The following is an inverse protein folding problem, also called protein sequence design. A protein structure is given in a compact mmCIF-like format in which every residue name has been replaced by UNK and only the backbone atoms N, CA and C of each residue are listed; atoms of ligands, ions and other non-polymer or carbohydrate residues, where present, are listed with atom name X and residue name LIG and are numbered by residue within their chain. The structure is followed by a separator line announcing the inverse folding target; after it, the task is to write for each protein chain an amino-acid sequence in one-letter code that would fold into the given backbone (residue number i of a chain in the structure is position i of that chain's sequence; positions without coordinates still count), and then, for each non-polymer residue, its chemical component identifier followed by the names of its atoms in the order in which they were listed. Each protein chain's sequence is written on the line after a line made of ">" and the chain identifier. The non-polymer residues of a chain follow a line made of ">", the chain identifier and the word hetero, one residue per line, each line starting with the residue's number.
data_IF_833216197714
#
_entry.id   IF_833216197714
#
_cell.length_a   1.000
_cell.length_b   1.000
_cell.length_c   1.000
_cell.angle_alpha   90.00
_cell.angle_beta   90.00
_cell.angle_gamma   90.00
#
_symmetry.space_group_name_H-M   'P 1'
#
loop_
_entity.id
_entity.type
_entity.pdbx_description
1 polymer ?
#
# COMPACT_ATOMS: atom_id res chain seq x y z
N UNK A 1 3.98 0.74 0.90
CA UNK A 1 3.50 1.86 1.03
C UNK A 1 2.88 1.77 1.89
N UNK A 2 2.36 0.78 2.79
CA UNK A 2 1.50 1.06 3.98
C UNK A 2 0.26 1.00 4.21
N UNK A 3 -0.57 1.06 3.13
CA UNK A 3 -1.94 1.20 2.83
C UNK A 3 -3.00 0.20 3.68
N UNK A 4 -4.27 0.68 4.18
CA UNK A 4 -5.19 -0.16 4.46
C UNK A 4 -5.77 -0.87 3.20
N UNK A 5 -6.05 -2.11 3.78
CA UNK A 5 -6.76 -3.19 2.79
C UNK A 5 -8.30 -2.78 2.27
N UNK A 6 -8.63 -1.41 2.46
CA UNK A 6 -9.70 -1.05 2.23
C UNK A 6 -9.06 -0.07 0.81
N UNK A 7 -8.47 0.86 1.36
CA UNK A 7 -7.43 1.50 0.32
C UNK A 7 -6.91 0.83 -1.02
N UNK A 8 -6.48 -0.62 -0.18
CA UNK A 8 -5.61 -1.47 -1.72
C UNK A 8 -7.25 -1.90 -2.77
N UNK A 9 -8.51 -2.48 -1.66
CA UNK A 9 -9.32 -2.85 -2.62
C UNK A 9 -9.73 -1.71 -3.17
N UNK A 10 -9.64 -0.78 -3.13
CA UNK A 10 -10.84 0.48 -3.65
C UNK A 10 -9.53 1.08 -4.75
N UNK A 11 -8.28 0.69 -5.12
CA UNK A 11 -7.66 0.89 -6.32
C UNK A 11 -7.92 1.23 -7.69
N UNK A 12 -7.85 1.68 -8.48
CA UNK A 12 -8.00 1.79 -9.64
C UNK A 12 -6.59 1.57 -10.83
N UNK A 13 -7.03 1.79 -12.07
CA UNK A 13 -5.62 1.74 -12.79
C UNK A 13 -5.33 3.46 -12.96
N UNK A 14 -6.29 4.00 -13.04
CA UNK A 14 -6.22 5.32 -13.22
C UNK A 14 -5.66 5.92 -12.32
N UNK A 15 -5.64 5.38 -10.74
CA UNK A 15 -4.72 6.02 -9.98
C UNK A 15 -3.04 5.32 -9.80
N UNK A 16 -2.58 4.58 -10.21
CA UNK A 16 -1.37 3.91 -10.07
C UNK A 16 -0.68 4.26 -11.62
N UNK A 17 -1.32 4.20 -12.64
CA UNK A 17 -0.05 4.30 -14.23
C UNK A 17 -0.77 5.46 -14.41
N UNK A 18 0.27 6.29 -14.58
CA UNK A 18 0.20 7.54 -15.73
C UNK A 18 0.16 7.27 -16.91
N UNK A 19 -0.30 8.63 -18.03
CA UNK A 19 -0.84 8.81 -19.34
C UNK A 19 0.13 7.61 -20.49
N UNK A 20 1.39 7.83 -20.07
CA UNK A 20 2.48 6.98 -20.93
C UNK A 20 2.65 5.36 -20.31
N UNK A 21 1.56 4.88 -19.30
CA UNK A 21 2.02 4.03 -18.95
C UNK A 21 2.91 3.07 -18.46
N UNK A 22 3.24 4.42 -17.37
CA UNK A 22 4.57 4.14 -16.49
C UNK A 22 3.29 4.06 -14.91
N UNK A 23 4.65 3.32 -14.13
CA UNK A 23 3.50 3.50 -12.58
C UNK A 23 4.22 5.03 -12.19
N UNK A 24 3.16 5.50 -11.19
CA UNK A 24 3.59 6.65 -10.38
C UNK A 24 3.94 6.51 -9.87
N UNK A 25 4.99 7.41 -9.02
CA UNK A 25 5.75 7.83 -7.70
C UNK A 25 5.08 8.08 -7.02
N UNK A 26 3.84 8.46 -6.91
CA UNK A 26 2.37 8.47 -5.85
C UNK A 26 0.79 8.30 -6.16
N UNK A 27 0.23 7.88 -4.97
CA UNK A 27 -1.42 7.49 -6.00
C UNK A 27 -2.08 8.33 -4.97
N UNK A 28 -2.71 9.24 -5.15
CA UNK A 28 -3.66 10.06 -4.85
C UNK A 28 -4.59 9.54 -4.81
N UNK A 29 -5.15 9.34 -3.27
CA UNK A 29 -6.12 8.74 -2.36
C UNK A 29 -7.23 9.74 -2.60
N UNK A 30 -8.60 9.89 -3.49
CA UNK A 30 -9.35 10.29 -2.76
C UNK A 30 -10.70 9.90 -1.70
N UNK A 31 -11.08 10.64 -1.05
CA UNK A 31 -11.72 10.59 0.52
C UNK A 31 -12.63 9.84 0.55
N UNK A 32 -13.43 9.31 -1.00
CA UNK A 32 -14.03 8.00 -1.10
C UNK A 32 -13.65 6.65 -0.88
N UNK A 33 -11.91 6.62 -0.92
CA UNK A 33 -11.11 5.59 -1.31
C UNK A 33 -10.97 5.23 -0.09
N UNK A 34 -10.74 6.15 1.12
CA UNK A 34 -10.17 5.88 2.80
C UNK A 34 -11.26 5.77 3.43
N UNK A 35 -10.65 5.10 4.45
CA UNK A 35 -12.20 4.66 5.91
C UNK A 35 -12.27 6.22 6.83
N UNK A 36 -11.70 7.16 6.33
CA UNK A 36 -11.69 8.80 7.19
C UNK A 36 -12.37 9.69 6.25
N UNK A 37 -12.64 9.75 5.17
CA UNK A 37 -13.08 9.99 4.22
C UNK A 37 -12.42 11.29 4.24
N UNK A 38 -11.13 11.57 3.90
CA UNK A 38 -10.09 12.58 3.71
C UNK A 38 -9.03 11.67 2.96
N UNK A 39 -8.46 12.45 1.46
CA UNK A 39 -7.75 12.48 0.42
C UNK A 39 -6.43 12.14 1.47
N UNK A 40 -5.44 11.31 0.94
CA UNK A 40 -4.23 11.35 1.56
C UNK A 40 -3.00 10.51 0.09
N UNK A 41 -2.13 11.43 -0.11
CA UNK A 41 -1.15 10.96 -0.97
C UNK A 41 -0.48 9.18 -0.30
N UNK A 42 0.22 8.66 -1.20
CA UNK A 42 0.92 7.09 -0.79
C UNK A 42 2.20 7.59 -1.96
N UNK A 43 3.10 7.80 -1.10
CA UNK A 43 4.42 6.87 -1.65
C UNK A 43 4.50 5.69 -2.21
N UNK A 44 4.79 5.77 -3.51
CA UNK A 44 5.45 4.55 -4.10
C UNK A 44 7.16 4.23 -4.46
N UNK A 45 7.58 3.40 -3.57
CA UNK A 45 8.96 3.73 -3.74
C UNK A 45 9.24 2.50 -4.93
N UNK A 46 10.45 3.04 -5.19
CA UNK A 46 10.85 2.19 -6.65
C UNK A 46 10.50 0.95 -7.26
N UNK A 47 10.82 0.13 -5.42
CA UNK A 47 10.62 -1.63 -5.52
C UNK A 47 9.60 -1.47 -5.87
N UNK A 48 8.26 -1.30 -5.46
CA UNK A 48 7.18 -1.21 -5.29
C UNK A 48 6.77 -0.68 -6.65
N UNK A 49 7.50 -0.11 -7.60
CA UNK A 49 6.88 0.58 -8.81
C UNK A 49 7.37 -0.15 -9.93
N UNK A 50 8.09 -1.26 -9.51
CA UNK A 50 8.78 -2.00 -10.72
C UNK A 50 7.67 -3.42 -10.29
N UNK A 51 7.12 -3.87 -9.35
CA UNK A 51 6.60 -5.36 -9.03
C UNK A 51 5.27 -4.66 -9.49
N UNK A 52 4.90 -3.42 -9.41
CA UNK A 52 3.43 -2.87 -10.06
C UNK A 52 3.45 -2.85 -11.88
N UNK A 53 4.53 -2.68 -12.07
CA UNK A 53 5.06 -2.75 -13.72
C UNK A 53 4.89 -4.33 -14.07
N UNK A 54 5.66 -4.99 -13.54
CA UNK A 54 5.65 -6.35 -13.97
C UNK A 54 4.05 -7.08 -14.06
N UNK A 55 3.37 -6.63 -12.94
CA UNK A 55 2.40 -7.15 -12.55
C UNK A 55 1.28 -6.96 -13.66
N UNK A 56 1.17 -5.75 -14.27
CA UNK A 56 0.62 -4.65 -14.95
C UNK A 56 0.86 -5.65 -16.51
N UNK A 57 2.06 -5.52 -16.57
CA UNK A 57 3.08 -6.27 -17.83
C UNK A 57 2.29 -7.77 -17.91
N UNK A 58 2.33 -8.30 -17.16
CA UNK A 58 1.28 -10.09 -17.23
C UNK A 58 -0.03 -9.77 -17.29
N UNK A 59 -0.73 -8.69 -16.82
CA UNK A 59 -1.87 -8.92 -16.55
C UNK A 59 -2.33 -8.63 -18.17
N UNK A 60 -1.71 -7.08 -18.79
CA UNK A 60 -2.19 -6.44 -20.16
C UNK A 60 -1.34 -6.93 -21.11
N UNK A 61 0.02 -7.16 -21.10
CA UNK A 61 0.75 -6.75 -22.18
C UNK A 61 1.41 -6.02 -22.00
N UNK A 62 2.90 -5.91 -22.27
CA UNK A 62 3.17 -4.72 -22.93
C UNK A 62 2.86 -3.41 -23.83
N UNK A 63 2.87 -4.47 -24.80
CA UNK A 63 1.93 -3.26 -25.83
C UNK A 63 0.59 -2.51 -25.64
N UNK A 64 -0.36 -3.69 -24.59
CA UNK A 64 -1.65 -2.93 -24.24
C UNK A 64 -1.40 -1.93 -22.93
N UNK A 65 -0.56 -1.81 -22.42
CA UNK A 65 -0.55 -0.68 -21.06
C UNK A 65 -1.01 0.59 -21.72
N UNK A 66 -0.33 1.19 -22.83
CA UNK A 66 -0.97 2.58 -23.10
C UNK A 66 -2.30 2.47 -23.81
N UNK A 67 -2.86 1.34 -24.44
CA UNK A 67 -4.46 1.33 -24.42
C UNK A 67 -5.29 1.10 -23.51
N UNK A 68 -4.76 0.23 -22.17
CA UNK A 68 -5.78 0.49 -20.75
C UNK A 68 -5.90 1.64 -20.58
N UNK A 69 -4.61 2.69 -20.36
CA UNK A 69 -4.92 4.35 -19.72
C UNK A 69 -5.18 5.03 -20.60
N UNK A 70 -6.33 4.64 -21.77
CA UNK A 70 -6.80 5.12 -23.08
C UNK A 70 -8.27 4.70 -22.46
N UNK A 71 -8.67 3.71 -22.33
CA UNK A 71 -10.00 3.14 -22.63
C UNK A 71 -10.44 2.59 -21.32
N UNK A 72 -9.50 1.97 -19.74
CA UNK A 72 -10.39 1.61 -19.26
C UNK A 72 -9.66 1.88 -18.34
N UNK A 73 -9.33 2.77 -17.89
CA UNK A 73 -8.86 3.42 -16.39
C UNK A 73 -9.46 2.87 -15.16
N UNK A 74 -10.68 2.56 -15.23
CA UNK A 74 -11.80 2.58 -13.93
C UNK A 74 -11.43 1.86 -14.23
N UNK A 75 -11.05 1.04 -14.62
CA UNK A 75 -11.20 -0.50 -13.64
C UNK A 75 -10.13 -0.68 -12.54
N UNK A 76 -10.68 -1.84 -11.72
CA UNK A 76 -10.01 -2.07 -10.46
C UNK A 76 -8.75 -2.87 -11.00
N UNK A 77 -7.65 -2.23 -9.79
CA UNK A 77 -6.35 -2.75 -10.36
C UNK A 77 -6.09 -3.76 -9.74
N UNK A 78 -6.61 -4.26 -8.90
CA UNK A 78 -6.75 -5.79 -7.93
C UNK A 78 -8.23 -6.69 -8.26
N UNK A 79 -8.45 -7.05 -9.96
CA UNK A 79 -10.01 -7.78 -9.76
C UNK A 79 -10.44 -8.87 -9.25
N UNK A 80 -11.51 -9.25 -9.18
CA UNK A 80 -11.89 -10.35 -8.43
C UNK A 80 -11.37 -11.50 -9.92
N UNK A 81 -11.52 -12.79 -9.69
CA UNK A 81 -11.40 -14.10 -10.23
C UNK A 81 -12.78 -14.48 -11.00
N UNK A 82 -13.46 -14.29 -10.33
CA UNK A 82 -15.32 -14.28 -11.08
C UNK A 82 -15.91 -13.21 -12.07
N UNK A 83 -14.79 -11.91 -11.59
CA UNK A 83 -15.43 -10.73 -12.49
C UNK A 83 -14.16 -9.77 -12.83
N UNK A 84 -13.52 -9.68 -14.14
CA UNK A 84 -12.12 -8.99 -14.29
C UNK A 84 -12.69 -7.50 -14.46
N UNK A 85 -13.76 -6.68 -14.25
CA UNK A 85 -14.09 -5.38 -13.82
C UNK A 85 -14.43 -5.15 -12.90
N UNK A 86 -14.63 -5.99 -11.86
CA UNK A 86 -14.99 -5.80 -10.37
C UNK A 86 -13.16 -5.89 -9.15
N UNK A 87 -13.18 -4.88 -8.64
CA UNK A 87 -12.29 -4.73 -7.66
C UNK A 87 -13.02 -6.12 -6.45
N UNK A 88 -12.29 -6.44 -5.60
CA UNK A 88 -12.61 -6.80 -4.21
C UNK A 88 -13.13 -5.85 -3.38
N UNK A 89 -13.71 -5.98 -2.55
CA UNK A 89 -14.25 -5.34 -1.11
C UNK A 89 -13.33 -5.40 -0.17
N UNK A 90 -13.43 -4.57 0.77
CA UNK A 90 -12.13 -5.31 2.06
C UNK A 90 -12.61 -5.74 2.62
N UNK A 91 -13.61 -6.54 2.53
CA UNK A 91 -13.57 -8.09 3.30
C UNK A 91 -13.45 -9.43 2.83
N UNK A 92 -13.89 -9.37 1.56
CA UNK A 92 -12.97 -10.22 0.57
C UNK A 92 -11.84 -10.06 0.34
N UNK A 93 -11.05 -9.07 0.53
CA UNK A 93 -9.72 -8.87 0.22
C UNK A 93 -8.88 -9.08 1.64
N UNK A 94 -9.62 -9.13 2.68
CA UNK A 94 -8.88 -9.37 3.81
C UNK A 94 -9.25 -11.33 4.06
N UNK A 95 -10.16 -11.86 3.73
CA UNK A 95 -10.38 -13.51 3.41
C UNK A 95 -8.99 -13.69 2.69
N UNK A 96 -8.86 -12.97 1.61
CA UNK A 96 -8.07 -13.20 0.42
C UNK A 96 -6.21 -13.48 0.97
N UNK A 97 -6.05 -12.23 2.07
CA UNK A 97 -4.86 -11.91 3.06
C UNK A 97 -4.75 -13.24 3.83
N UNK A 98 -5.80 -13.62 4.59
CA UNK A 98 -5.78 -14.31 5.59
C UNK A 98 -5.40 -15.95 4.76
N UNK A 99 -5.61 -16.45 3.90
CA UNK A 99 -5.70 -17.74 3.10
C UNK A 99 -3.89 -17.74 2.48
N UNK A 100 -3.96 -16.55 1.70
CA UNK A 100 -2.31 -16.44 1.68
C UNK A 100 -1.54 -16.68 2.54
N UNK A 101 -1.62 -15.51 4.24
CA UNK A 101 -0.67 -16.20 5.07
C UNK A 101 -1.01 -17.54 5.83
N UNK A 102 -1.64 -18.59 5.45
CA UNK A 102 -2.39 -19.58 5.85
C UNK A 102 -1.41 -20.40 5.07
N UNK A 103 -1.49 -20.36 3.52
CA UNK A 103 -0.92 -21.18 2.57
C UNK A 103 0.82 -21.12 2.70
N UNK A 104 0.96 -19.64 3.49
CA UNK A 104 2.60 -19.29 3.59
C UNK A 104 3.13 -20.08 5.19
N UNK A 105 2.22 -20.51 5.76
CA UNK A 105 2.66 -20.73 6.82
C UNK A 105 3.06 -19.62 8.10
N UNK A 106 2.77 -18.43 7.61
CA UNK A 106 2.14 -17.20 8.57
C UNK A 106 1.85 -17.37 9.56
N UNK A 107 1.80 -17.66 10.79
CA UNK A 107 1.21 -17.71 11.91
C UNK A 107 0.57 -16.29 12.38
N UNK A 108 -0.59 -16.15 13.10
CA UNK A 108 -0.93 -14.83 13.21
C UNK A 108 -0.73 -13.64 12.37
N UNK A 109 -0.42 -13.67 11.35
CA UNK A 109 -0.36 -12.96 10.31
C UNK A 109 -1.77 -12.46 9.97
N UNK A 110 -2.10 -11.05 9.35
CA UNK A 110 -3.53 -10.33 9.47
C UNK A 110 -3.50 -9.36 7.91
N UNK A 111 -4.51 -9.40 7.71
CA UNK A 111 -4.55 -7.93 6.19
C UNK A 111 -3.85 -6.72 6.80
N UNK A 112 -3.70 -6.47 8.38
CA UNK A 112 -2.81 -5.64 8.67
C UNK A 112 -1.45 -5.86 8.83
N UNK A 113 -0.96 -6.53 8.64
CA UNK A 113 0.88 -7.13 9.09
C UNK A 113 1.18 -6.57 7.79
N UNK A 114 1.51 -6.09 7.14
CA UNK A 114 2.22 -5.52 6.07
C UNK A 114 2.16 -4.01 6.45
N UNK A 115 1.31 -3.73 6.63
CA UNK A 115 1.39 -1.81 7.11
C UNK A 115 1.55 -1.76 8.43
N UNK A 116 1.51 -2.96 9.43
CA UNK A 116 2.54 -2.91 10.83
C UNK A 116 4.17 -3.26 10.42
N UNK A 117 4.23 -4.26 9.76
CA UNK A 117 5.56 -4.11 9.13
C UNK A 117 6.23 -2.76 8.33
N UNK A 118 5.81 -2.64 7.81
CA UNK A 118 5.89 -0.92 7.24
C UNK A 118 6.31 0.53 7.89
N UNK A 119 5.59 -0.15 9.27
CA UNK A 119 5.91 1.13 10.53
C UNK A 119 6.69 1.02 11.30
N UNK A 120 6.99 -0.71 11.43
CA UNK A 120 7.61 -0.94 12.52
C UNK A 120 9.18 -1.06 11.59
N UNK A 121 9.48 -1.56 10.65
CA UNK A 121 10.82 -0.95 9.99
C UNK A 121 11.49 0.62 9.54
N UNK A 122 10.11 1.61 9.36
CA UNK A 122 10.84 2.80 9.16
C UNK A 122 11.16 3.54 10.54
N UNK A 123 10.05 3.17 11.94
CA UNK A 123 10.36 3.48 13.15
C UNK A 123 11.93 2.71 13.31
N UNK A 124 11.96 1.67 13.20
CA UNK A 124 13.90 0.90 13.57
C UNK A 124 15.06 1.53 12.98
N UNK A 125 14.45 2.53 11.71
CA UNK A 125 15.10 2.77 10.74
C UNK A 125 15.76 4.44 11.33
N UNK A 126 15.16 4.92 12.88
CA UNK A 126 15.13 6.05 13.09
C UNK A 126 14.21 7.08 12.84
N UNK A 127 13.54 6.75 11.53
CA UNK A 127 12.59 7.95 11.22
C UNK A 127 11.30 8.42 11.89
N UNK A 128 10.74 9.50 12.35
CA UNK A 128 10.43 10.26 12.98
C UNK A 128 8.91 10.08 13.18
N UNK A 129 8.15 10.19 14.20
CA UNK A 129 6.96 9.58 14.33
C UNK A 129 5.74 10.46 13.94
N UNK A 130 6.09 11.92 13.57
CA UNK A 130 5.30 12.46 12.35
C UNK A 130 5.22 12.11 11.57
N UNK A 131 6.52 11.78 10.55
CA UNK A 131 6.83 11.37 9.32
C UNK A 131 5.99 10.09 9.31
N UNK A 132 6.45 9.06 10.56
CA UNK A 132 5.34 7.60 10.26
C UNK A 132 4.23 7.77 10.37
N UNK A 133 3.55 9.25 10.79
CA UNK A 133 1.94 9.03 11.18
C UNK A 133 1.45 9.80 9.77
N UNK A 134 1.86 10.81 8.92
CA UNK A 134 1.64 11.34 7.63
C UNK A 134 1.66 10.02 6.91
N UNK A 135 2.99 9.27 6.38
CA UNK A 135 3.27 8.19 5.62
C UNK A 135 2.12 6.99 6.08
N UNK A 136 1.77 6.76 7.20
CA UNK A 136 0.46 5.71 7.42
C UNK A 136 -1.31 6.52 7.22
N UNK A 137 -0.75 7.79 7.60
CA UNK A 137 -2.02 8.45 7.11
C UNK A 137 -3.05 8.25 8.69
N UNK A 138 -2.20 8.33 9.61
CA UNK A 138 -3.17 8.39 10.87
C UNK A 138 -3.59 9.79 11.25
N UNK A 139 -4.76 9.86 12.00
CA UNK A 139 -5.51 10.84 12.60
C UNK A 139 -4.67 11.00 14.02
N UNK A 140 -4.10 10.16 14.17
CA UNK A 140 -3.43 10.44 15.85
C UNK A 140 -1.93 9.97 15.79
N UNK A 141 -0.83 10.88 16.89
CA UNK A 141 0.26 10.41 17.31
C UNK A 141 -0.10 9.20 17.81
N UNK A 142 -0.70 9.21 18.91
CA UNK A 142 -1.09 8.36 19.62
C UNK A 142 -1.16 6.28 19.29
N UNK A 143 -1.90 6.64 17.76
CA UNK A 143 -1.98 5.39 16.76
C UNK A 143 -0.47 5.06 16.19
N UNK A 144 0.34 5.72 15.94
CA UNK A 144 1.71 5.65 15.28
C UNK A 144 2.15 5.11 16.30
N UNK A 145 2.34 5.78 17.76
CA UNK A 145 3.28 5.51 18.79
C UNK A 145 3.13 4.17 19.38
N UNK A 146 2.02 3.39 19.24
CA UNK A 146 1.87 1.73 19.42
C UNK A 146 2.24 0.88 18.46
N UNK A 147 3.01 1.33 17.56
CA UNK A 147 4.30 0.48 16.84
C UNK A 147 5.40 0.88 16.51
N UNK A 148 5.75 1.45 17.32
CA UNK A 148 6.90 2.14 17.76
C UNK A 148 7.57 1.60 19.79
N UNK A 149 8.10 0.79 19.11
CA UNK A 149 8.81 0.38 20.32
C UNK A 149 10.24 0.94 20.90
N UNK A 150 11.08 1.10 22.14
CA UNK A 150 12.22 1.33 22.28
C UNK A 150 13.21 0.59 21.94
N UNK A 151 13.86 0.94 20.88
CA UNK A 151 15.10 -0.19 20.39
C UNK A 151 16.18 0.10 21.08
N UNK A 152 17.19 -0.38 21.81
CA UNK A 152 17.98 0.35 22.07
C UNK A 152 19.53 0.68 21.57
N UNK A 153 19.44 -0.30 20.12
CA UNK A 153 20.02 0.08 19.03
C UNK A 153 19.95 1.73 18.38
N UNK A 154 18.24 1.27 18.04
CA UNK A 154 18.42 3.21 17.76
C UNK A 154 18.56 3.72 18.62
N UNK A 155 18.46 4.01 20.17
CA UNK A 155 18.44 4.84 21.17
C UNK A 155 20.46 5.08 21.07
N UNK A 156 21.23 3.97 20.93
CA UNK A 156 22.78 3.86 20.61
C UNK A 156 23.28 5.13 19.65
N UNK A 157 22.50 4.43 18.54
CA UNK A 157 23.14 5.56 17.23
C UNK A 157 22.56 6.88 17.36
N UNK A 158 21.64 6.87 18.39
CA UNK A 158 20.79 8.64 18.38
C UNK A 158 22.24 9.40 19.43
N UNK A 159 22.49 8.85 20.14
CA UNK A 159 23.90 9.03 20.82
C UNK A 159 24.61 9.42 20.62
N UNK A 160 25.09 8.78 19.61
CA UNK A 160 26.35 8.68 18.81
C UNK A 160 26.21 10.43 17.59
N UNK A 161 24.95 10.94 17.39
CA UNK A 161 24.77 11.77 16.20
C UNK A 161 25.48 13.03 16.78
N UNK A 162 25.62 13.22 18.08
CA UNK A 162 26.24 14.16 19.18
C UNK A 162 27.95 14.10 19.15
#
# INVERSE_FOLDING_TARGET
>A
AGMRVGEVAALRICDVLAADGTVMEEIALAASQTKGNQSRTVLVPKKLQDELTDYLQQRFGLANLLAVTQTDTQRALFPTQKNPKRGFTANTLCQLFHKIYKDARMTGATSHSGRRTFITKLADKGVGVRVLMALAGHKSIATTQRYIELNPTVMKAAVELI
#
